data_IF_256425584357
#
_entry.id   IF_256425584357
#
_cell.length_a   1.000
_cell.length_b   1.000
_cell.length_c   1.000
_cell.angle_alpha   90.00
_cell.angle_beta   90.00
_cell.angle_gamma   90.00
#
_symmetry.space_group_name_H-M   'P 1'
#
loop_
_entity.id
_entity.type
_entity.pdbx_description
1 polymer ?
#
# COMPACT_ATOMS: atom_id res chain seq x y z
N UNK A 1 -19.62 16.30 30.95
CA UNK A 1 -19.92 17.62 29.90
C UNK A 1 -18.49 17.74 29.24
N UNK A 2 -17.59 17.92 29.86
CA UNK A 2 -16.18 18.54 29.53
C UNK A 2 -15.52 17.02 28.42
N UNK A 3 -15.63 16.24 28.77
CA UNK A 3 -15.08 14.88 28.34
C UNK A 3 -15.83 14.90 26.74
N UNK A 4 -17.06 15.19 26.78
CA UNK A 4 -17.76 15.05 25.18
C UNK A 4 -17.53 16.39 24.39
N UNK A 5 -16.95 17.54 25.28
CA UNK A 5 -16.91 18.72 24.25
C UNK A 5 -14.63 18.28 23.97
N UNK A 6 -14.10 17.88 24.56
CA UNK A 6 -12.86 17.34 23.84
C UNK A 6 -12.87 16.29 23.22
N UNK A 7 -13.85 15.17 22.99
CA UNK A 7 -13.82 14.47 22.33
C UNK A 7 -14.67 15.27 20.65
N UNK A 8 -15.12 15.74 20.89
CA UNK A 8 -16.22 16.46 20.00
C UNK A 8 -14.80 17.32 18.52
N UNK A 9 -14.01 18.02 19.84
CA UNK A 9 -12.98 18.80 19.01
C UNK A 9 -11.69 17.69 18.60
N UNK A 10 -11.71 16.72 18.85
CA UNK A 10 -10.19 15.45 18.37
C UNK A 10 -11.14 14.90 17.41
N UNK A 11 -12.44 14.69 17.54
CA UNK A 11 -13.17 14.24 16.13
C UNK A 11 -13.28 15.05 14.75
N UNK A 12 -13.37 16.34 15.45
CA UNK A 12 -13.39 17.27 14.17
C UNK A 12 -12.64 17.38 13.27
N UNK A 13 -11.56 17.41 14.56
CA UNK A 13 -9.74 17.87 13.99
C UNK A 13 -9.70 16.88 12.77
N UNK A 14 -9.81 15.71 13.16
CA UNK A 14 -9.39 14.35 12.53
C UNK A 14 -10.42 14.30 10.95
N UNK A 15 -11.22 15.21 10.92
CA UNK A 15 -11.69 15.25 9.58
C UNK A 15 -11.16 16.41 8.34
N UNK A 16 -10.76 17.39 9.15
CA UNK A 16 -10.11 18.18 8.39
C UNK A 16 -8.28 17.99 8.48
N UNK A 17 -8.13 17.27 9.41
CA UNK A 17 -6.70 16.83 8.42
C UNK A 17 -6.45 15.39 7.48
N UNK A 18 -7.41 14.60 7.56
CA UNK A 18 -7.86 14.18 6.06
C UNK A 18 -8.22 14.93 4.81
N UNK A 19 -8.96 16.44 4.90
CA UNK A 19 -9.46 16.93 3.98
C UNK A 19 -7.78 17.47 3.45
N UNK A 20 -6.99 18.32 4.39
CA UNK A 20 -5.87 18.74 4.06
C UNK A 20 -4.83 17.74 3.48
N UNK A 21 -4.78 16.60 4.04
CA UNK A 21 -3.90 15.78 3.43
C UNK A 21 -4.55 15.07 2.20
N UNK A 22 -5.55 14.85 1.84
CA UNK A 22 -5.98 14.59 0.55
C UNK A 22 -5.53 15.96 -0.67
N UNK A 23 -5.76 17.08 -0.03
CA UNK A 23 -5.56 18.31 -0.56
C UNK A 23 -4.20 18.26 -1.43
N UNK A 24 -3.00 18.29 -0.36
CA UNK A 24 -1.65 18.03 -0.37
C UNK A 24 -1.58 16.61 -1.42
N UNK A 25 -1.94 15.88 -1.15
CA UNK A 25 -1.86 14.62 -2.11
C UNK A 25 -2.16 14.71 -3.72
N UNK A 26 -3.09 16.11 -3.89
CA UNK A 26 -3.72 16.09 -4.98
C UNK A 26 -2.79 17.20 -6.10
N UNK A 27 -2.15 17.91 -5.06
CA UNK A 27 -0.99 19.19 -5.25
C UNK A 27 0.28 18.09 -5.47
N UNK A 28 0.79 16.98 -4.75
CA UNK A 28 1.46 16.72 -4.94
C UNK A 28 1.58 15.73 -6.17
N UNK A 29 0.59 15.16 -6.65
CA UNK A 29 0.30 13.75 -7.77
C UNK A 29 0.07 14.89 -9.21
N UNK A 30 -0.21 16.18 -8.92
CA UNK A 30 -0.49 16.97 -9.94
C UNK A 30 0.80 17.58 -10.58
N UNK A 31 1.57 18.22 -9.26
CA UNK A 31 3.08 18.34 -9.73
C UNK A 31 3.88 17.39 -10.11
N UNK A 32 3.78 16.60 -9.39
CA UNK A 32 4.75 15.32 -9.98
C UNK A 32 4.07 14.79 -11.74
N UNK A 33 2.98 15.02 -11.69
CA UNK A 33 2.40 14.72 -13.03
C UNK A 33 3.14 15.37 -13.94
N UNK A 34 3.15 16.85 -13.59
CA UNK A 34 3.26 17.96 -14.80
C UNK A 34 4.93 17.93 -15.20
N UNK A 35 5.78 17.94 -13.80
CA UNK A 35 6.78 17.37 -13.61
C UNK A 35 7.52 16.29 -14.66
N UNK A 36 7.02 14.89 -14.08
CA UNK A 36 7.19 13.93 -15.42
C UNK A 36 6.84 13.92 -16.70
N UNK A 37 5.88 14.84 -17.12
CA UNK A 37 5.15 14.99 -18.17
C UNK A 37 6.63 16.08 -18.91
N UNK A 38 7.20 16.81 -18.59
CA UNK A 38 8.05 17.57 -18.80
C UNK A 38 9.29 17.35 -19.04
N UNK A 39 9.96 16.26 -18.48
CA UNK A 39 11.64 15.52 -18.37
C UNK A 39 11.12 14.34 -19.66
N UNK A 40 10.10 14.21 -19.75
CA UNK A 40 9.64 12.73 -20.59
C UNK A 40 9.77 13.62 -22.04
N UNK A 41 9.03 14.23 -21.93
CA UNK A 41 9.56 15.37 -23.07
C UNK A 41 10.38 16.07 -23.45
N UNK A 42 11.50 15.45 -22.66
CA UNK A 42 12.82 16.08 -23.32
C UNK A 42 13.73 14.76 -23.42
N UNK A 43 13.20 13.12 -23.11
CA UNK A 43 13.38 11.94 -23.40
C UNK A 43 14.32 12.14 -22.31
N UNK A 44 14.23 12.72 -20.93
CA UNK A 44 15.01 12.24 -19.37
C UNK A 44 14.42 11.27 -18.37
N UNK A 45 15.01 10.76 -18.34
CA UNK A 45 14.38 9.75 -17.19
C UNK A 45 15.06 9.88 -15.88
N UNK A 46 14.39 10.40 -14.78
CA UNK A 46 14.89 10.17 -13.78
C UNK A 46 15.55 10.02 -12.88
N UNK A 47 15.90 8.67 -13.48
CA UNK A 47 16.55 7.24 -12.38
C UNK A 47 17.90 7.41 -13.45
N UNK A 48 18.21 8.48 -14.32
CA UNK A 48 19.77 8.99 -14.86
C UNK A 48 20.08 9.78 -14.41
N UNK A 49 19.32 11.00 -13.69
CA UNK A 49 19.45 12.41 -13.05
C UNK A 49 20.00 12.29 -11.74
N UNK A 50 20.33 13.57 -11.30
CA UNK A 50 20.59 13.46 -10.02
C UNK A 50 19.75 13.38 -9.14
N UNK A 51 18.19 13.58 -9.52
CA UNK A 51 17.19 13.58 -8.83
C UNK A 51 16.89 11.74 -7.71
N UNK A 52 17.54 11.12 -8.30
CA UNK A 52 18.30 9.76 -7.62
C UNK A 52 17.72 9.87 -5.95
N UNK A 53 18.14 10.86 -5.29
CA UNK A 53 18.58 11.29 -3.75
C UNK A 53 17.24 11.47 -3.15
N UNK A 54 15.79 11.59 -4.46
CA UNK A 54 14.44 12.12 -4.12
C UNK A 54 13.90 10.30 -3.33
N UNK A 55 14.60 9.23 -3.38
CA UNK A 55 14.22 7.73 -3.16
C UNK A 55 14.68 7.97 -1.62
N UNK A 56 16.10 8.33 -1.49
CA UNK A 56 16.03 8.70 0.34
C UNK A 56 15.57 9.51 0.86
N UNK A 57 15.12 10.96 0.70
CA UNK A 57 14.36 11.69 0.68
C UNK A 57 12.88 10.80 1.65
N UNK A 58 12.53 10.35 0.61
CA UNK A 58 11.18 9.75 1.03
C UNK A 58 10.87 8.78 1.89
N UNK A 59 11.95 7.93 1.92
CA UNK A 59 12.50 6.83 3.35
C UNK A 59 12.23 7.49 4.07
N UNK A 60 13.75 8.99 4.82
CA UNK A 60 13.37 9.96 5.96
C UNK A 60 12.51 10.90 5.93
N UNK A 61 11.56 11.00 5.20
CA UNK A 61 10.53 11.74 5.19
C UNK A 61 9.47 10.73 6.31
N UNK A 62 9.30 9.04 5.69
CA UNK A 62 8.49 7.99 6.15
C UNK A 62 8.83 7.81 7.58
N UNK A 63 10.22 7.11 7.80
CA UNK A 63 10.90 7.50 9.17
C UNK A 63 10.78 8.30 10.15
N UNK A 64 10.59 9.62 9.99
CA UNK A 64 10.49 10.94 10.80
C UNK A 64 8.82 11.10 11.14
N UNK A 65 7.93 11.28 9.83
CA UNK A 65 6.76 11.42 10.37
C UNK A 65 6.21 9.67 10.93
N UNK A 66 6.47 8.83 10.48
CA UNK A 66 5.83 7.67 11.47
C UNK A 66 6.86 7.66 12.67
N UNK A 67 7.64 7.85 12.96
CA UNK A 67 8.46 7.71 14.58
C UNK A 67 7.67 8.64 15.22
N UNK A 68 7.09 10.09 14.71
CA UNK A 68 6.53 10.92 15.67
C UNK A 68 4.97 11.19 15.51
N UNK A 69 4.26 9.99 14.55
CA UNK A 69 3.32 9.88 14.55
C UNK A 69 2.78 9.13 15.67
N UNK A 70 1.20 10.09 16.67
CA UNK A 70 0.76 9.23 17.80
C UNK A 70 -0.92 9.47 17.25
N UNK A 71 -1.34 7.69 17.73
CA UNK A 71 -2.65 7.40 16.45
C UNK A 71 -3.24 7.92 18.04
N UNK A 72 -4.15 8.29 18.21
CA UNK A 72 -5.31 8.59 19.12
C UNK A 72 -6.10 7.12 19.16
N UNK A 73 -6.61 7.28 20.75
CA UNK A 73 -6.72 5.97 21.38
C UNK A 73 -8.39 5.74 20.58
N UNK A 74 -8.96 4.29 21.03
CA UNK A 74 -10.16 4.13 20.61
C UNK A 74 -11.49 5.64 21.46
N UNK A 75 -11.69 6.26 20.39
CA UNK A 75 -12.89 7.01 20.87
C UNK A 75 -14.29 6.66 20.50
N UNK A 76 -15.20 7.02 21.31
CA UNK A 76 -17.06 6.73 21.06
C UNK A 76 -17.38 7.84 21.53
N UNK A 77 -17.83 8.27 20.52
CA UNK A 77 -18.81 8.97 20.07
C UNK A 77 -20.26 9.00 19.54
N UNK A 78 -21.48 9.18 19.22
CA UNK A 78 -22.49 9.53 19.06
C UNK A 78 -23.14 8.28 18.12
N UNK A 79 -22.84 7.26 18.94
CA UNK A 79 -23.12 5.95 18.20
C UNK A 79 -21.94 5.28 17.09
N UNK A 80 -21.12 5.82 17.19
CA UNK A 80 -19.42 5.91 16.29
C UNK A 80 -18.31 5.40 17.21
N UNK A 81 -17.56 4.86 16.85
CA UNK A 81 -16.76 4.13 17.11
C UNK A 81 -15.07 4.70 16.18
N UNK A 82 -14.46 5.29 16.54
CA UNK A 82 -13.15 5.56 16.17
C UNK A 82 -12.04 4.29 15.81
N UNK A 83 -12.32 3.26 14.93
CA UNK A 83 -11.09 2.50 14.29
C UNK A 83 -10.18 3.22 13.44
N UNK A 84 -9.88 3.63 12.44
CA UNK A 84 -8.51 3.95 11.92
C UNK A 84 -8.47 5.76 12.04
N UNK A 85 -7.56 5.55 12.74
CA UNK A 85 -6.77 7.72 13.24
C UNK A 85 -6.64 7.67 12.05
N UNK A 86 -5.97 9.20 11.71
CA UNK A 86 -5.45 9.74 10.98
C UNK A 86 -3.62 9.32 10.44
N UNK A 87 -3.18 8.78 11.34
CA UNK A 87 -2.19 7.99 10.71
C UNK A 87 -2.21 6.75 9.84
N UNK A 88 -3.59 5.67 10.30
CA UNK A 88 -3.64 4.39 9.56
C UNK A 88 -4.35 5.17 8.06
N UNK A 89 -5.26 6.28 7.93
CA UNK A 89 -5.56 7.11 6.66
C UNK A 89 -4.26 7.57 6.04
N UNK A 90 -3.20 8.11 6.86
CA UNK A 90 -1.90 7.98 6.10
C UNK A 90 -1.24 6.95 5.42
N UNK A 91 -1.31 5.84 6.14
CA UNK A 91 -0.43 5.01 6.04
C UNK A 91 -0.86 4.11 4.97
N UNK A 92 -2.17 3.70 5.35
CA UNK A 92 -3.39 2.90 3.87
C UNK A 92 -3.14 3.71 2.70
N UNK A 93 -3.94 4.74 2.65
CA UNK A 93 -3.65 5.39 1.08
C UNK A 93 -2.49 5.80 0.33
N UNK A 94 -1.17 6.20 1.19
CA UNK A 94 0.32 6.17 0.31
C UNK A 94 0.33 4.69 0.19
N UNK A 95 0.02 3.72 0.77
CA UNK A 95 0.47 2.77 -0.07
C UNK A 95 -0.39 2.35 -1.25
N UNK A 96 -1.95 2.48 -0.82
CA UNK A 96 -2.99 2.57 -2.11
C UNK A 96 -2.34 2.95 -3.41
N UNK A 97 -1.56 4.83 -3.29
CA UNK A 97 -1.50 5.30 -4.04
C UNK A 97 -0.41 5.24 -5.05
N UNK A 98 0.81 4.91 -4.38
CA UNK A 98 1.94 4.07 -4.40
C UNK A 98 2.02 3.18 -5.50
N UNK A 99 1.09 2.15 -4.91
CA UNK A 99 1.37 0.78 -5.44
C UNK A 99 0.42 1.03 -6.84
N UNK A 100 -0.94 1.88 -7.10
CA UNK A 100 -1.95 1.62 -8.18
C UNK A 100 -0.48 2.26 -9.09
N UNK A 101 0.15 3.46 -9.25
CA UNK A 101 0.54 4.14 -10.12
C UNK A 101 1.70 2.80 -10.65
N UNK A 102 2.05 2.20 -9.85
CA UNK A 102 3.52 1.13 -9.74
C UNK A 102 2.36 0.06 -10.64
N UNK A 103 1.41 -0.48 -10.19
CA UNK A 103 0.88 -1.17 -10.97
C UNK A 103 0.33 -1.31 -12.29
N UNK A 104 -0.40 -0.02 -12.50
CA UNK A 104 -0.92 0.48 -13.82
C UNK A 104 0.71 0.68 -15.02
N UNK A 105 1.85 1.67 -14.68
CA UNK A 105 2.57 1.70 -15.09
C UNK A 105 3.82 0.45 -15.39
N UNK A 106 3.75 -0.41 -14.57
CA UNK A 106 4.82 -1.53 -14.48
C UNK A 106 3.46 -2.93 -15.90
N UNK A 107 2.45 -3.09 -15.49
CA UNK A 107 1.31 -3.46 -16.42
C UNK A 107 1.83 -2.87 -17.82
N UNK A 108 1.53 -1.67 -18.42
CA UNK A 108 1.50 -0.90 -19.26
C UNK A 108 2.52 -0.98 -19.49
N UNK A 109 3.57 -0.76 -19.25
CA UNK A 109 5.26 -1.02 -19.71
C UNK A 109 5.45 -3.01 -20.08
N UNK A 110 4.66 -3.47 -19.75
CA UNK A 110 4.62 -5.06 -19.97
C UNK A 110 5.25 -5.73 -18.91
N UNK A 111 4.33 -7.24 -18.52
CA UNK A 111 5.47 -7.87 -17.64
C UNK A 111 6.10 -8.73 -18.40
N UNK A 112 7.79 -9.03 -18.70
CA UNK A 112 8.65 -9.75 -19.18
C UNK A 112 8.45 -10.55 -18.31
N UNK A 113 8.99 -12.26 -18.98
CA UNK A 113 9.36 -13.58 -18.37
C UNK A 113 10.45 -13.99 -19.25
N UNK A 114 11.93 -14.02 -18.47
CA UNK A 114 13.18 -14.60 -18.84
C UNK A 114 12.91 -16.24 -19.26
N UNK A 115 11.85 -16.40 -18.85
CA UNK A 115 11.67 -18.20 -18.44
C UNK A 115 11.25 -18.29 -20.28
N UNK A 116 10.66 -17.15 -21.31
CA UNK A 116 10.25 -17.52 -22.49
C UNK A 116 10.98 -16.90 -23.24
N UNK A 117 11.99 -16.70 -23.48
CA UNK A 117 13.07 -15.49 -24.08
C UNK A 117 13.16 -16.23 -25.32
N UNK A 118 12.76 -17.88 -26.24
CA UNK A 118 12.74 -18.62 -27.05
C UNK A 118 11.93 -18.50 -27.51
N UNK A 119 10.86 -18.24 -26.81
CA UNK A 119 9.53 -18.01 -27.76
C UNK A 119 9.09 -16.68 -28.03
N UNK A 120 7.95 -16.55 -29.31
CA UNK A 120 7.80 -15.23 -29.98
C UNK A 120 7.12 -14.68 -28.85
N UNK A 121 6.53 -15.29 -27.96
CA UNK A 121 5.68 -14.56 -27.17
C UNK A 121 6.77 -14.30 -25.72
N UNK A 122 7.39 -13.84 -25.73
CA UNK A 122 8.50 -13.66 -24.34
C UNK A 122 7.75 -12.75 -23.16
N UNK A 123 6.46 -13.16 -22.50
CA UNK A 123 5.82 -12.27 -21.60
C UNK A 123 5.01 -12.98 -20.87
N UNK A 124 5.46 -12.77 -19.29
CA UNK A 124 4.55 -13.26 -18.31
C UNK A 124 2.94 -13.02 -18.68
N UNK A 125 2.07 -12.89 -19.88
CA UNK A 125 0.79 -13.18 -19.78
C UNK A 125 0.79 -11.41 -20.28
N UNK A 126 1.34 -10.79 -19.93
CA UNK A 126 0.77 -9.12 -20.38
C UNK A 126 2.41 -8.33 -21.16
N UNK A 127 1.79 -8.29 -22.83
CA UNK A 127 2.71 -7.63 -23.52
C UNK A 127 3.00 -6.30 -22.92
N UNK A 128 3.81 -5.75 -23.37
CA UNK A 128 3.96 -4.26 -23.24
C UNK A 128 2.73 -3.55 -24.34
N UNK A 129 2.12 -3.34 -23.29
CA UNK A 129 0.80 -2.51 -24.26
C UNK A 129 1.32 -0.93 -24.74
N UNK A 130 2.98 -0.31 -24.92
CA UNK A 130 2.81 1.15 -25.18
C UNK A 130 3.99 0.96 -26.55
N UNK A 131 4.05 1.85 -27.40
CA UNK A 131 5.21 1.35 -28.46
C UNK A 131 6.13 2.77 -28.45
N UNK A 132 5.11 3.66 -28.54
CA UNK A 132 6.80 5.41 -28.83
C UNK A 132 7.57 5.48 -27.30
N UNK A 133 8.38 5.84 -27.94
CA UNK A 133 9.71 6.28 -26.87
C UNK A 133 8.98 7.06 -25.93
N UNK A 134 8.73 8.21 -26.14
CA UNK A 134 8.00 9.19 -24.77
C UNK A 134 6.93 8.57 -24.07
N UNK A 135 5.97 7.66 -24.84
CA UNK A 135 5.25 7.27 -23.99
C UNK A 135 6.08 6.57 -22.85
N UNK A 136 6.75 5.34 -22.88
CA UNK A 136 7.70 4.80 -22.25
C UNK A 136 8.22 5.77 -21.49
N UNK A 137 9.01 6.71 -21.66
CA UNK A 137 9.77 7.46 -20.78
C UNK A 137 8.92 8.35 -19.85
N UNK A 138 8.11 8.32 -20.27
CA UNK A 138 6.65 9.01 -19.36
C UNK A 138 6.15 8.27 -18.52
N UNK A 139 6.18 6.42 -18.53
CA UNK A 139 5.46 5.53 -17.63
C UNK A 139 6.63 5.23 -16.91
N UNK A 140 7.95 5.58 -17.08
CA UNK A 140 9.51 5.13 -16.03
C UNK A 140 9.29 6.19 -15.31
N UNK A 141 9.34 7.58 -15.83
CA UNK A 141 9.34 8.61 -14.85
C UNK A 141 8.10 8.54 -13.96
N UNK A 142 7.23 8.17 -14.45
CA UNK A 142 5.65 7.97 -13.39
C UNK A 142 5.85 6.40 -12.50
N UNK A 143 6.66 5.48 -12.98
CA UNK A 143 6.91 4.44 -12.09
C UNK A 143 7.53 5.25 -10.95
N UNK A 144 8.66 5.84 -11.21
CA UNK A 144 9.62 6.72 -10.24
C UNK A 144 8.53 7.29 -9.17
N UNK A 145 7.79 7.82 -9.42
CA UNK A 145 6.89 8.63 -8.68
C UNK A 145 6.01 8.10 -7.96
N UNK A 146 5.29 6.95 -8.56
CA UNK A 146 5.28 5.93 -7.12
C UNK A 146 5.54 4.56 -6.75
N UNK A 147 7.65 5.61 -6.42
CA UNK A 147 8.64 4.51 -5.86
C UNK A 147 8.42 5.19 -4.63
N UNK A 148 8.55 6.84 -4.91
CA UNK A 148 8.77 7.73 -4.08
C UNK A 148 7.51 7.58 -2.89
N UNK A 149 6.48 7.46 -3.02
CA UNK A 149 4.84 7.66 -2.42
C UNK A 149 4.84 5.80 -1.29
N UNK A 150 5.28 4.56 -2.20
CA UNK A 150 5.35 3.30 -1.95
C UNK A 150 6.64 3.36 -0.35
N UNK A 151 7.85 4.11 -1.17
CA UNK A 151 8.97 4.01 0.46
C UNK A 151 8.87 4.69 0.76
N UNK A 152 8.01 6.22 1.29
CA UNK A 152 7.61 6.55 1.73
C UNK A 152 6.69 5.93 3.11
N UNK A 153 5.19 5.37 2.45
CA UNK A 153 4.82 4.70 2.93
C UNK A 153 5.05 3.54 3.83
N UNK A 154 5.78 2.68 3.43
CA UNK A 154 6.45 1.55 3.98
C UNK A 154 8.00 2.42 5.06
N UNK A 155 8.51 2.85 4.89
CA UNK A 155 9.34 3.58 6.02
C UNK A 155 8.24 4.25 7.21
N UNK A 156 6.91 4.95 6.55
CA UNK A 156 6.06 5.66 8.06
C UNK A 156 5.53 4.43 8.65
N UNK A 157 5.13 3.61 7.60
CA UNK A 157 4.20 1.61 8.70
C UNK A 157 5.40 1.32 9.52
N UNK A 158 6.46 1.07 9.13
CA UNK A 158 7.42 0.27 9.80
C UNK A 158 8.47 0.64 11.05
N UNK A 159 8.43 2.32 10.77
CA UNK A 159 8.68 3.48 11.68
C UNK A 159 7.97 3.43 13.17
N UNK A 160 7.04 3.60 12.88
CA UNK A 160 5.45 3.60 13.72
C UNK A 160 5.51 1.91 14.41
N UNK A 161 5.61 1.57 13.51
CA UNK A 161 5.09 -0.27 14.39
C UNK A 161 6.19 -0.46 15.28
N UNK A 162 8.16 -0.39 14.44
CA UNK A 162 8.83 -0.91 15.52
C UNK A 162 8.98 0.08 16.76
N UNK A 163 8.49 1.53 17.24
CA UNK A 163 8.30 2.02 17.99
C UNK A 163 7.70 1.88 18.65
N UNK A 164 5.85 1.26 18.68
CA UNK A 164 5.02 1.47 18.97
C UNK A 164 5.05 -0.22 19.76
N UNK A 165 5.58 -1.14 19.19
CA UNK A 165 5.57 -2.76 19.78
C UNK A 165 4.21 -3.22 19.28
N UNK A 166 3.36 -2.67 18.50
CA UNK A 166 2.05 -3.41 18.30
C UNK A 166 2.19 -4.46 17.32
N UNK A 167 1.24 -5.61 17.25
CA UNK A 167 1.71 -6.84 17.11
C UNK A 167 0.20 -6.83 16.96
N UNK A 168 -0.51 -6.68 17.30
CA UNK A 168 -1.76 -7.20 17.17
C UNK A 168 -2.24 -7.47 15.71
N UNK A 169 -2.20 -7.05 14.38
CA UNK A 169 -2.44 -6.98 12.95
C UNK A 169 -1.38 -8.62 12.68
N UNK A 170 -0.75 -9.25 13.33
CA UNK A 170 0.29 -9.77 13.16
C UNK A 170 -0.31 -11.41 13.19
N UNK A 171 -0.56 -12.54 12.69
CA UNK A 171 -1.16 -13.85 12.51
C UNK A 171 -0.86 -14.59 13.76
N UNK A 172 -2.35 -15.10 14.33
CA UNK A 172 -2.36 -16.08 15.22
C UNK A 172 -2.67 -17.10 14.43
N UNK A 173 -2.54 -18.03 15.97
CA UNK A 173 -2.81 -19.80 15.52
C UNK A 173 -3.99 -19.64 14.88
N UNK A 174 -4.64 -21.24 13.86
CA UNK A 174 -5.90 -20.67 13.63
C UNK A 174 -6.93 -19.54 12.33
N UNK A 175 -5.64 -18.36 12.15
CA UNK A 175 -6.32 -17.49 11.39
C UNK A 175 -6.29 -18.26 9.99
N UNK A 176 -5.47 -19.45 9.50
CA UNK A 176 -5.86 -19.38 7.86
C UNK A 176 -7.24 -20.27 8.45
N UNK A 177 -7.69 -20.78 9.05
CA UNK A 177 -8.90 -22.01 9.27
C UNK A 177 -10.38 -20.57 9.43
N UNK A 178 -10.04 -19.98 10.42
CA UNK A 178 -10.82 -18.77 10.16
C UNK A 178 -11.13 -17.79 8.78
N UNK A 179 -9.83 -17.49 8.56
CA UNK A 179 -10.14 -16.43 7.15
C UNK A 179 -10.73 -17.08 6.12
N UNK A 180 -10.79 -18.75 6.26
CA UNK A 180 -11.08 -19.56 4.66
C UNK A 180 -12.46 -19.41 5.71
N UNK A 181 -13.17 -19.48 6.67
CA UNK A 181 -14.79 -19.50 6.98
C UNK A 181 -15.21 -18.00 7.06
N UNK A 182 -14.24 -16.95 7.53
CA UNK A 182 -14.74 -15.69 7.11
C UNK A 182 -15.02 -15.64 5.01
N UNK A 183 -14.21 -16.06 4.36
CA UNK A 183 -14.11 -16.10 2.96
C UNK A 183 -15.55 -16.87 2.77
N UNK A 184 -15.84 -17.68 3.43
CA UNK A 184 -17.46 -18.42 3.05
C UNK A 184 -18.52 -18.12 3.18
N UNK A 185 -18.36 -17.53 4.68
CA UNK A 185 -19.47 -16.73 5.21
C UNK A 185 -19.98 -15.39 4.23
N UNK A 186 -18.64 -14.70 3.51
CA UNK A 186 -19.05 -13.71 2.46
C UNK A 186 -20.04 -14.32 1.29
N UNK A 187 -20.16 -15.53 0.75
CA UNK A 187 -21.06 -16.11 -0.15
C UNK A 187 -22.04 -16.90 0.75
N UNK A 188 -22.06 -16.69 2.09
CA UNK A 188 -23.62 -17.30 2.41
C UNK A 188 -23.36 -19.10 2.95
N UNK A 189 -21.89 -19.41 2.75
CA UNK A 189 -22.17 -21.03 3.17
C UNK A 189 -21.57 -21.63 4.59
N UNK A 190 -21.17 -20.38 5.60
CA UNK A 190 -21.17 -20.32 7.04
C UNK A 190 -21.12 -19.24 7.45
N UNK A 191 -21.78 -19.08 8.90
CA UNK A 191 -21.80 -18.31 10.21
C UNK A 191 -20.34 -17.49 9.60
N UNK A 192 -20.56 -15.93 10.33
CA UNK A 192 -19.22 -15.20 10.27
C UNK A 192 -18.69 -15.71 11.28
N UNK A 193 -17.18 -15.56 11.75
CA UNK A 193 -16.92 -15.68 12.86
C UNK A 193 -16.56 -14.46 13.55
N UNK A 194 -16.61 -14.68 15.19
CA UNK A 194 -16.38 -13.65 15.91
C UNK A 194 -15.16 -13.22 15.64
N UNK A 195 -14.48 -11.77 15.73
CA UNK A 195 -13.48 -11.34 15.34
C UNK A 195 -12.86 -10.06 16.42
N UNK A 196 -11.61 -9.89 16.67
CA UNK A 196 -10.96 -8.35 16.91
C UNK A 196 -11.10 -7.49 16.21
N UNK A 197 -9.83 -6.66 16.53
CA UNK A 197 -10.11 -5.18 16.06
C UNK A 197 -9.99 -5.60 14.09
N UNK A 198 -9.19 -6.46 14.21
CA UNK A 198 -8.42 -7.23 13.07
C UNK A 198 -9.18 -8.80 12.70
N UNK A 199 -9.45 -8.74 11.84
CA UNK A 199 -10.08 -9.97 11.41
C UNK A 199 -9.34 -10.99 10.97
N UNK A 200 -9.78 -12.05 11.02
CA UNK A 200 -8.19 -13.40 10.78
C UNK A 200 -7.74 -13.43 9.15
N UNK A 201 -8.80 -12.97 8.46
CA UNK A 201 -8.67 -12.77 6.57
C UNK A 201 -7.78 -11.46 6.83
N UNK A 202 -8.02 -10.35 7.64
CA UNK A 202 -6.99 -8.91 7.24
C UNK A 202 -5.43 -9.37 8.04
N UNK A 203 -5.34 -10.24 9.03
CA UNK A 203 -4.17 -10.53 9.27
C UNK A 203 -2.89 -11.26 8.51
N UNK A 204 -3.94 -12.44 7.74
CA UNK A 204 -2.98 -13.34 6.60
C UNK A 204 -2.96 -12.14 5.78
N UNK A 205 -3.61 -11.20 5.45
CA UNK A 205 -3.73 -10.54 4.08
C UNK A 205 -2.36 -9.41 4.08
N UNK A 206 -2.39 -9.35 5.37
CA UNK A 206 -0.92 -7.67 5.59
C UNK A 206 -0.08 -8.38 5.99
N UNK A 207 0.49 -10.18 5.97
CA UNK A 207 1.80 -11.10 5.58
C UNK A 207 1.59 -11.30 4.28
N UNK A 208 0.47 -11.51 3.44
CA UNK A 208 0.76 -11.95 1.94
C UNK A 208 1.01 -10.61 1.68
N UNK A 209 0.57 -9.31 1.82
CA UNK A 209 1.07 -7.91 1.59
C UNK A 209 2.59 -7.29 1.59
N UNK A 210 2.99 -7.67 2.72
CA UNK A 210 4.15 -7.53 2.96
C UNK A 210 5.01 -8.43 2.17
N UNK A 211 5.08 -9.88 2.43
CA UNK A 211 6.05 -10.24 1.36
C UNK A 211 5.84 -9.78 0.40
N UNK A 212 5.07 -10.25 -0.06
CA UNK A 212 4.72 -9.69 -1.99
C UNK A 212 5.60 -8.33 -2.25
N UNK A 213 5.08 -7.12 -1.52
CA UNK A 213 6.13 -5.91 -1.52
C UNK A 213 7.37 -5.92 -0.84
N UNK A 214 7.39 -6.80 -0.20
CA UNK A 214 8.82 -6.76 -0.03
C UNK A 214 9.61 -7.22 -1.26
N UNK A 215 9.11 -8.15 -1.85
CA UNK A 215 10.03 -8.57 -2.49
C UNK A 215 10.00 -7.90 -3.78
N UNK A 216 9.17 -7.38 -4.10
CA UNK A 216 8.66 -6.21 -5.68
C UNK A 216 10.05 -5.33 -4.92
N UNK A 217 9.94 -4.63 -3.94
CA UNK A 217 11.13 -3.67 -3.35
C UNK A 217 12.55 -3.93 -3.53
N UNK A 218 12.83 -5.36 -3.19
CA UNK A 218 14.14 -5.93 -2.55
C UNK A 218 14.72 -5.92 -4.42
N UNK A 219 13.87 -6.43 -5.01
CA UNK A 219 13.75 -6.32 -6.53
C UNK A 219 13.92 -5.43 -7.22
N UNK A 220 13.58 -4.37 -7.10
CA UNK A 220 13.31 -3.19 -7.22
C UNK A 220 14.69 -2.32 -7.49
N UNK A 221 15.02 -2.09 -6.22
CA UNK A 221 16.68 -2.15 -6.01
C UNK A 221 17.52 -2.56 -6.47
N UNK A 222 17.50 -3.84 -6.89
CA UNK A 222 18.49 -4.28 -7.92
C UNK A 222 18.36 -3.76 -9.09
N UNK A 223 16.89 -3.94 -9.78
CA UNK A 223 17.10 -2.56 -11.00
C UNK A 223 16.97 -1.96 -11.64
N UNK A 224 17.08 -0.76 -9.85
CA UNK A 224 17.44 0.36 -9.78
C UNK A 224 18.82 0.86 -9.63
N UNK A 225 19.95 -0.47 -9.33
CA UNK A 225 21.20 -0.03 -8.98
C UNK A 225 21.82 -0.30 -10.27
N UNK A 226 21.68 -1.46 -11.03
CA UNK A 226 21.91 -1.65 -12.49
C UNK A 226 22.32 0.10 -12.93
N UNK A 227 21.51 0.59 -13.40
CA UNK A 227 21.59 2.03 -13.68
C UNK A 227 22.82 2.93 -12.62
N UNK A 228 22.94 2.79 -11.55
CA UNK A 228 23.68 3.97 -10.80
C UNK A 228 25.78 2.94 -11.23
N UNK A 229 25.44 1.75 -10.21
CA UNK A 229 26.27 1.02 -9.88
C UNK A 229 27.35 -0.01 -10.72
N UNK A 230 26.82 -0.58 -12.20
CA UNK A 230 26.79 -1.89 -12.78
C UNK A 230 27.09 -0.94 -14.14
N UNK A 231 26.96 0.10 -13.82
CA UNK A 231 28.06 1.21 -15.62
C UNK A 231 29.52 1.53 -15.09
N UNK A 232 30.07 0.28 -15.43
CA UNK A 232 31.30 0.37 -15.37
C UNK A 232 31.81 -0.80 -16.62
N UNK A 233 33.33 -0.45 -16.70
CA UNK A 233 33.82 -1.59 -17.64
C UNK A 233 34.40 -2.96 -17.97
N UNK A 234 34.03 -3.06 -16.27
CA UNK A 234 33.95 -4.57 -15.81
C UNK A 234 32.72 -4.80 -14.70
N UNK A 235 31.31 -5.13 -15.61
CA UNK A 235 30.35 -5.42 -14.98
C UNK A 235 30.44 -7.05 -14.69
N UNK A 236 30.53 -7.06 -13.11
CA UNK A 236 31.14 -8.44 -12.47
C UNK A 236 29.94 -9.56 -13.18
N UNK A 237 30.27 -10.77 -12.91
CA UNK A 237 29.56 -11.87 -13.97
C UNK A 237 28.47 -12.02 -12.93
N UNK A 238 28.32 -11.97 -11.55
CA UNK A 238 27.00 -12.22 -10.73
C UNK A 238 26.01 -11.08 -11.53
N UNK A 239 26.06 -10.00 -11.82
CA UNK A 239 24.83 -8.78 -12.05
C UNK A 239 24.52 -9.60 -13.00
N UNK A 240 24.59 -10.62 -13.98
CA UNK A 240 23.51 -11.44 -15.01
C UNK A 240 22.29 -11.58 -14.15
N UNK A 241 23.00 -12.96 -13.40
CA UNK A 241 22.38 -13.95 -12.76
C UNK A 241 21.04 -13.10 -11.41
N UNK A 242 21.82 -11.89 -11.28
CA UNK A 242 20.70 -11.17 -10.39
C UNK A 242 19.94 -10.49 -11.03
N UNK A 243 20.02 -9.79 -12.13
CA UNK A 243 18.94 -9.01 -13.31
C UNK A 243 18.62 -10.23 -13.35
N UNK A 244 18.57 -11.32 -13.87
CA UNK A 244 17.51 -12.24 -14.51
C UNK A 244 16.44 -12.59 -13.44
N UNK A 245 17.13 -12.62 -12.12
CA UNK A 245 16.45 -13.04 -11.13
C UNK A 245 15.10 -12.01 -10.21
N UNK A 246 16.33 -10.46 -10.34
CA UNK A 246 15.26 -9.66 -9.73
C UNK A 246 14.04 -9.43 -11.16
N UNK A 247 14.49 -9.18 -11.98
CA UNK A 247 13.54 -9.09 -13.14
C UNK A 247 12.21 -10.16 -13.07
N UNK A 248 12.60 -11.38 -12.73
CA UNK A 248 11.77 -12.27 -13.04
C UNK A 248 11.04 -12.18 -11.56
N UNK A 249 11.43 -12.33 -10.40
CA UNK A 249 10.46 -12.23 -9.40
C UNK A 249 9.81 -10.62 -9.11
N UNK A 250 10.18 -9.43 -9.88
CA UNK A 250 9.72 -8.28 -9.79
C UNK A 250 8.15 -8.65 -10.77
N UNK A 251 8.52 -8.80 -12.08
CA UNK A 251 7.11 -8.73 -13.23
C UNK A 251 6.46 -9.90 -12.26
N UNK A 252 6.34 -10.59 -11.71
CA UNK A 252 5.92 -11.96 -10.99
C UNK A 252 5.12 -11.27 -10.33
N UNK A 253 5.50 -11.36 -9.17
CA UNK A 253 4.83 -10.67 -7.76
C UNK A 253 4.46 -9.13 -8.37
N UNK A 254 4.53 -8.35 -9.27
CA UNK A 254 3.57 -7.29 -9.34
C UNK A 254 2.69 -7.83 -10.22
N UNK A 255 2.65 -8.88 -11.02
CA UNK A 255 1.19 -9.42 -11.33
C UNK A 255 0.50 -9.88 -10.50
N UNK A 256 1.07 -11.04 -9.36
CA UNK A 256 0.13 -11.46 -8.07
C UNK A 256 -0.35 -10.28 -7.18
N UNK A 257 0.42 -9.31 -7.03
CA UNK A 257 0.24 -7.94 -6.30
C UNK A 257 -1.14 -7.02 -6.95
N UNK A 258 -0.77 -6.83 -8.16
CA UNK A 258 -2.21 -6.54 -8.78
C UNK A 258 -2.90 -6.86 -8.59
N UNK A 259 -3.18 -8.34 -9.12
CA UNK A 259 -4.17 -9.55 -9.06
C UNK A 259 -4.94 -9.17 -7.86
N UNK A 260 -3.94 -9.38 -6.50
CA UNK A 260 -4.39 -8.96 -5.25
C UNK A 260 -4.91 -7.60 -4.93
N UNK A 261 -4.42 -6.98 -5.37
CA UNK A 261 -4.97 -5.60 -5.41
C UNK A 261 -6.82 -5.20 -5.85
N UNK A 262 -6.70 -5.76 -7.45
CA UNK A 262 -7.78 -6.48 -8.06
C UNK A 262 -9.29 -6.84 -6.78
N UNK A 263 -8.56 -7.93 -6.46
CA UNK A 263 -9.29 -8.82 -5.59
C UNK A 263 -9.34 -7.84 -4.43
N UNK A 264 -8.76 -7.65 -3.69
CA UNK A 264 -8.99 -6.17 -2.46
C UNK A 264 -9.78 -5.12 -2.51
N UNK A 265 -9.56 -4.43 -4.14
CA UNK A 265 -10.93 -2.94 -4.10
C UNK A 265 -12.03 -3.71 -4.27
N UNK A 266 -12.02 -4.86 -5.43
CA UNK A 266 -13.62 -5.62 -5.42
C UNK A 266 -14.35 -6.08 -4.05
N UNK A 267 -13.58 -6.50 -2.68
CA UNK A 267 -14.07 -6.89 -1.42
C UNK A 267 -14.12 -5.75 -0.89
N UNK A 268 -13.70 -4.92 -0.57
CA UNK A 268 -13.30 -3.87 0.25
C UNK A 268 -14.22 -2.40 -0.50
N UNK A 269 -14.67 -2.27 -1.84
CA UNK A 269 -15.03 -1.03 -2.15
C UNK A 269 -16.69 -1.69 -2.95
N UNK A 270 -16.72 -2.78 -3.42
CA UNK A 270 -17.67 -3.03 -4.87
C UNK A 270 -18.99 -3.72 -3.85
N UNK A 271 -18.46 -4.70 -2.72
CA UNK A 271 -19.27 -5.20 -1.79
C UNK A 271 -19.96 -4.89 -1.12
N UNK A 272 -21.56 -4.54 -1.07
CA UNK A 272 -22.55 -3.96 0.05
C UNK A 272 -21.76 -4.41 1.39
N UNK A 273 -21.79 -5.31 1.69
CA UNK A 273 -21.01 -5.90 3.14
C UNK A 273 -20.35 -5.44 3.38
N UNK A 274 -19.37 -5.03 2.61
CA UNK A 274 -17.93 -4.27 3.35
C UNK A 274 -17.84 -2.66 2.75
N UNK A 275 -18.81 -2.27 2.61
CA UNK A 275 -19.11 -0.64 3.25
C UNK A 275 -18.78 0.21 4.31
N UNK A 276 -18.96 -0.47 5.22
CA UNK A 276 -18.51 -0.04 6.48
C UNK A 276 -17.27 -0.27 6.66
N UNK A 277 -16.38 -0.75 5.95
CA UNK A 277 -14.87 -0.76 5.91
C UNK A 277 -14.32 0.59 5.58
N UNK A 278 -14.77 0.45 4.35
CA UNK A 278 -13.81 1.12 3.55
C UNK A 278 -14.42 2.67 3.34
N UNK A 279 -15.64 3.02 4.04
CA UNK A 279 -16.27 4.04 5.08
C UNK A 279 -15.45 4.81 6.25
N UNK A 280 -14.81 3.71 6.93
CA UNK A 280 -14.06 3.68 7.88
C UNK A 280 -12.79 3.89 7.40
N UNK A 281 -11.75 3.62 6.08
CA UNK A 281 -10.95 3.83 6.35
C UNK A 281 -11.08 5.19 5.85
N UNK A 282 -11.90 5.76 5.04
CA UNK A 282 -11.74 7.55 4.54
C UNK A 282 -12.06 8.36 5.45
N UNK A 283 -13.11 8.03 6.72
CA UNK A 283 -13.34 8.60 7.97
C UNK A 283 -12.43 8.53 9.09
N UNK A 284 -12.17 7.22 9.03
CA UNK A 284 -11.86 6.85 10.15
C UNK A 284 -13.03 5.94 11.44
N UNK A 285 -14.33 6.62 11.29
CA UNK A 285 -15.29 6.27 12.19
C UNK A 285 -16.33 4.97 11.48
N UNK A 286 -16.80 3.80 12.15
CA UNK A 286 -17.63 3.06 12.07
C UNK A 286 -18.81 3.28 13.10
N UNK A 287 -19.47 2.55 12.39
CA UNK A 287 -21.10 2.78 13.24
C UNK A 287 -20.76 1.39 14.61
N UNK A 288 -21.46 1.81 15.93
CA UNK A 288 -21.33 1.34 17.14
C UNK A 288 -21.60 -0.14 16.90
N UNK A 289 -23.14 -0.22 15.90
CA UNK A 289 -23.81 -1.29 15.47
C UNK A 289 -22.61 -2.11 14.84
N UNK A 290 -21.76 -1.67 13.33
CA UNK A 290 -21.17 -2.48 12.36
C UNK A 290 -20.16 -3.41 13.73
N UNK A 291 -19.25 -2.63 14.69
CA UNK A 291 -18.42 -2.73 15.49
C UNK A 291 -19.06 -4.05 15.90
N UNK A 292 -20.01 -3.73 16.94
CA UNK A 292 -20.88 -4.98 18.10
C UNK A 292 -21.27 -6.33 16.62
N UNK A 293 -21.79 -6.50 15.61
CA UNK A 293 -21.63 -7.27 14.90
C UNK A 293 -20.46 -7.98 13.78
N UNK A 294 -19.29 -7.67 13.87
CA UNK A 294 -17.96 -7.61 13.32
C UNK A 294 -17.12 -7.91 13.97
N UNK A 295 -16.82 -6.78 15.29
CA UNK A 295 -15.91 -6.92 15.64
C UNK A 295 -16.01 -7.55 17.10
N UNK A 296 -16.97 -8.61 17.26
CA UNK A 296 -17.78 -8.76 18.85
C UNK A 296 -16.27 -8.72 20.08
N UNK A 297 -15.49 -9.09 20.07
CA UNK A 297 -14.10 -9.53 21.03
C UNK A 297 -13.83 -8.25 21.14
N UNK A 298 -13.64 -7.04 20.43
CA UNK A 298 -13.39 -5.84 20.04
C UNK A 298 -14.04 -4.30 20.57
N UNK A 299 -15.27 -5.06 20.30
CA UNK A 299 -16.03 -4.32 20.78
C UNK A 299 -16.51 -4.48 22.66
N UNK A 300 -16.23 -5.93 23.20
CA UNK A 300 -16.54 -6.39 24.04
C UNK A 300 -15.12 -5.19 24.82
N UNK A 301 -13.97 -5.70 24.69
CA UNK A 301 -12.64 -5.02 24.81
C UNK A 301 -12.95 -3.07 25.14
N UNK A 302 -13.67 -2.98 24.38
CA UNK A 302 -13.73 -1.47 24.18
C UNK A 302 -14.82 -1.27 25.66
N UNK A 303 -16.01 -1.61 25.51
CA UNK A 303 -16.70 -1.83 27.01
C UNK A 303 -16.70 -2.13 28.05
N UNK A 304 -15.41 -2.87 28.18
CA UNK A 304 -14.78 -3.21 29.38
C UNK A 304 -13.60 -1.71 30.17
N UNK A 305 -13.11 -0.96 29.14
CA UNK A 305 -12.43 0.46 29.32
C UNK A 305 -13.12 1.44 29.43
N UNK A 306 -14.47 1.85 29.20
CA UNK A 306 -15.66 2.47 29.28
C UNK A 306 -15.67 2.44 30.75
#
# INVERSE_FOLDING_TARGET
MENNKLNNIKANTGIYARLLVLVALVAFLTGGYFWVLSLSNQDILIFNTSFIWLLAVAVIEGILFGYIREDLDVLSKNGKILRHPIGSFIDHWSHAFGFIILAVTGLLLGLRTHLLEDFVFNYLLIPRLVSSAEMVNFLFNLHFLGILFLLFAISYHLSYHLRKKSHKILPRSGDLSKSIKETLSLIGLTDRPKEDKYEAIERIEYVGWSIIVGIIVITGIFKIGAHIWWVGPTTPSWTAPLLFWSNLLHDTFALIGSLLLVVHVITAAIIPSSWPFIKSMATGWMSEENVKNHHEEWYNEIKQKE
#
